data_IF_748603518093
#
_entry.id   IF_748603518093
#
_cell.length_a   1.000
_cell.length_b   1.000
_cell.length_c   1.000
_cell.angle_alpha   90.00
_cell.angle_beta   90.00
_cell.angle_gamma   90.00
#
_symmetry.space_group_name_H-M   'P 1'
#
loop_
_entity.id
_entity.type
_entity.pdbx_description
1 polymer ?
#
# COMPACT_ATOMS: atom_id res chain seq x y z
N UNK A 1 46.38 21.10 15.84
CA UNK A 1 45.55 20.16 15.13
C UNK A 1 44.76 19.21 15.85
N UNK A 2 43.08 19.88 15.92
CA UNK A 2 42.64 19.50 17.05
C UNK A 2 41.55 18.48 16.15
N UNK A 3 41.16 17.20 16.69
CA UNK A 3 40.86 16.10 16.69
C UNK A 3 39.32 16.30 16.17
N UNK A 4 38.59 17.32 15.63
CA UNK A 4 36.92 17.16 15.65
C UNK A 4 36.23 15.79 15.46
N UNK A 5 36.34 14.85 16.76
CA UNK A 5 35.76 13.73 16.88
C UNK A 5 34.15 14.13 16.43
N UNK A 6 34.01 13.89 15.26
CA UNK A 6 32.66 13.66 14.33
C UNK A 6 31.85 12.02 15.36
N UNK A 7 31.41 12.14 15.91
CA UNK A 7 30.73 10.56 16.69
C UNK A 7 29.21 10.75 15.90
N UNK A 8 28.95 9.80 14.94
CA UNK A 8 28.10 9.82 14.29
C UNK A 8 27.49 9.05 14.57
N UNK A 9 26.19 9.08 15.56
CA UNK A 9 25.48 8.13 16.30
C UNK A 9 24.68 7.46 15.43
N UNK A 10 24.71 6.69 14.87
CA UNK A 10 23.74 6.10 13.63
C UNK A 10 22.49 6.10 14.60
N UNK A 11 21.38 5.98 14.55
CA UNK A 11 20.22 6.15 15.12
C UNK A 11 19.40 4.92 14.23
N UNK A 12 20.20 3.80 14.29
CA UNK A 12 19.49 2.65 13.53
C UNK A 12 17.79 2.23 14.42
N UNK A 13 17.01 2.76 13.58
CA UNK A 13 15.61 2.44 14.00
C UNK A 13 15.40 0.79 14.59
N UNK A 14 14.78 1.27 15.70
CA UNK A 14 14.59 -0.73 16.46
C UNK A 14 13.65 -1.49 15.78
N UNK A 15 14.55 -2.60 15.44
CA UNK A 15 14.01 -3.56 14.21
C UNK A 15 12.58 -4.31 14.81
N UNK A 16 12.40 -4.17 16.26
CA UNK A 16 10.90 -4.44 16.99
C UNK A 16 9.74 -3.72 16.05
N UNK A 17 10.14 -2.64 15.67
CA UNK A 17 8.94 -1.88 14.92
C UNK A 17 8.74 -2.78 14.00
N UNK A 18 9.25 -2.91 12.85
CA UNK A 18 9.48 -3.59 11.48
C UNK A 18 8.76 -5.00 12.24
N UNK A 19 8.98 -5.86 13.07
CA UNK A 19 8.72 -7.47 13.54
C UNK A 19 7.25 -7.43 14.20
N UNK A 20 6.95 -6.39 14.50
CA UNK A 20 5.09 -6.13 14.89
C UNK A 20 4.36 -5.81 13.75
N UNK A 21 4.90 -4.70 12.66
CA UNK A 21 4.11 -4.54 11.45
C UNK A 21 4.08 -5.71 10.55
N UNK A 22 5.13 -6.29 10.54
CA UNK A 22 5.34 -7.84 9.67
C UNK A 22 4.03 -8.91 10.23
N UNK A 23 4.32 -8.81 11.56
CA UNK A 23 2.89 -9.80 11.85
C UNK A 23 1.79 -9.32 11.75
N UNK A 24 1.32 -8.26 11.37
CA UNK A 24 0.18 -7.24 11.73
C UNK A 24 -0.11 -7.53 9.69
N UNK A 25 0.77 -7.51 8.81
CA UNK A 25 0.92 -7.97 7.75
C UNK A 25 0.37 -9.38 7.53
N UNK A 26 0.85 -10.15 8.01
CA UNK A 26 1.02 -11.94 8.29
C UNK A 26 -0.42 -12.26 8.57
N UNK A 27 -0.96 -11.54 9.63
CA UNK A 27 -2.76 -11.58 9.79
C UNK A 27 -3.56 -11.05 8.72
N UNK A 28 -3.06 -10.03 8.15
CA UNK A 28 -4.44 -9.56 6.81
C UNK A 28 -4.37 -10.15 6.05
N UNK A 29 -3.04 -10.90 5.33
CA UNK A 29 -2.60 -11.84 4.52
C UNK A 29 -3.71 -13.05 5.02
N UNK A 30 -3.59 -13.29 6.13
CA UNK A 30 -4.46 -14.73 6.59
C UNK A 30 -5.72 -14.76 6.53
N UNK A 31 -6.21 -13.23 6.51
CA UNK A 31 -7.41 -13.01 6.74
C UNK A 31 -8.08 -12.48 4.84
N UNK A 32 -7.40 -11.89 4.28
CA UNK A 32 -7.30 -12.32 3.09
C UNK A 32 -7.30 -13.70 2.21
N UNK A 33 -6.84 -14.25 2.85
CA UNK A 33 -6.74 -15.79 2.12
C UNK A 33 -7.95 -16.73 2.60
N UNK A 34 -8.85 -16.40 3.75
CA UNK A 34 -10.10 -16.58 4.72
C UNK A 34 -10.92 -15.79 4.38
N UNK A 35 -11.21 -15.00 3.30
CA UNK A 35 -11.81 -14.28 2.82
C UNK A 35 -12.22 -14.85 1.74
N UNK A 36 -11.15 -15.41 0.76
CA UNK A 36 -11.12 -15.70 -0.60
C UNK A 36 -11.60 -17.06 -0.38
N UNK A 37 -11.69 -17.94 0.70
CA UNK A 37 -12.24 -19.36 0.74
C UNK A 37 -14.06 -19.04 1.31
N UNK A 38 -14.54 -18.07 1.69
CA UNK A 38 -15.42 -17.70 2.19
C UNK A 38 -16.23 -16.87 0.66
N UNK A 39 -17.40 -17.51 0.44
CA UNK A 39 -18.15 -17.86 -1.12
C UNK A 39 -19.36 -16.30 -0.32
N UNK A 40 -18.97 -15.50 -0.73
CA UNK A 40 -19.56 -14.09 -0.33
C UNK A 40 -20.56 -13.39 -1.54
N UNK A 41 -19.81 -14.29 -2.62
CA UNK A 41 -20.81 -14.13 -3.58
C UNK A 41 -20.34 -12.30 -4.53
N UNK A 42 -20.83 -10.90 -5.01
CA UNK A 42 -20.13 -10.05 -5.31
C UNK A 42 -19.63 -9.32 -4.52
N UNK A 43 -19.96 -9.49 -3.09
CA UNK A 43 -18.80 -8.83 -2.03
C UNK A 43 -17.80 -9.07 -1.93
N UNK A 44 -17.13 -10.50 -2.22
CA UNK A 44 -15.82 -11.05 -2.06
C UNK A 44 -14.97 -10.01 -2.39
N UNK A 45 -15.54 -9.54 -3.56
CA UNK A 45 -14.14 -8.36 -4.87
C UNK A 45 -14.23 -6.98 -4.03
N UNK A 46 -15.17 -6.72 -3.09
CA UNK A 46 -15.22 -5.70 -2.30
C UNK A 46 -14.27 -5.50 -1.16
N UNK A 47 -14.66 -6.73 -0.42
CA UNK A 47 -14.22 -7.06 0.65
C UNK A 47 -12.01 -7.03 0.73
N UNK A 48 -12.13 -7.83 -0.47
CA UNK A 48 -10.88 -8.11 -0.87
C UNK A 48 -10.10 -6.76 -1.36
N UNK A 49 -10.88 -6.36 -1.90
CA UNK A 49 -9.94 -4.78 -2.14
C UNK A 49 -10.07 -3.79 -1.04
N UNK A 50 -10.78 -3.55 -0.25
CA UNK A 50 -10.25 -3.20 1.48
C UNK A 50 -9.36 -3.55 2.23
N UNK A 51 -9.31 -4.74 1.85
CA UNK A 51 -8.00 -5.61 2.95
C UNK A 51 -6.87 -5.47 2.36
N UNK A 52 -6.91 -5.43 0.62
CA UNK A 52 -5.63 -4.78 0.04
C UNK A 52 -5.46 -3.44 0.39
N UNK A 53 -5.99 -2.37 0.32
CA UNK A 53 -5.97 -1.44 0.66
C UNK A 53 -5.40 -1.01 1.86
N UNK A 54 -6.00 -1.34 2.70
CA UNK A 54 -5.45 -1.81 4.30
C UNK A 54 -3.89 -1.98 4.23
N UNK A 55 -3.41 -3.37 3.82
CA UNK A 55 -2.07 -3.70 3.71
C UNK A 55 -1.14 -2.84 3.17
N UNK A 56 -1.78 -1.47 1.92
CA UNK A 56 -0.89 -0.67 0.91
C UNK A 56 -0.71 -0.23 1.79
N UNK A 57 -2.11 0.74 2.98
CA UNK A 57 -1.33 1.87 3.95
C UNK A 57 -0.74 1.65 4.93
N UNK A 58 -0.59 0.18 5.23
CA UNK A 58 0.47 -0.39 6.71
C UNK A 58 2.01 -0.47 5.58
N UNK A 59 1.80 -0.62 4.83
CA UNK A 59 3.37 -0.83 3.77
C UNK A 59 3.70 0.80 4.01
N UNK A 60 2.71 1.27 3.26
CA UNK A 60 3.41 2.69 2.95
C UNK A 60 3.86 3.83 3.69
N UNK A 61 3.17 3.23 5.13
CA UNK A 61 3.58 3.83 6.58
C UNK A 61 4.76 3.69 7.26
N UNK A 62 5.08 2.32 7.33
CA UNK A 62 6.15 1.61 8.34
C UNK A 62 7.16 1.00 7.25
N UNK A 63 6.73 0.22 6.20
CA UNK A 63 7.86 -0.13 5.51
C UNK A 63 8.75 0.64 4.45
N UNK A 64 8.12 2.06 3.80
CA UNK A 64 8.17 2.87 3.37
C UNK A 64 9.24 4.04 4.07
N UNK A 65 9.39 3.79 5.78
CA UNK A 65 9.76 5.15 6.53
C UNK A 65 9.02 6.16 6.35
N UNK A 66 7.76 6.14 6.02
CA UNK A 66 7.31 7.32 5.16
C UNK A 66 7.17 8.46 6.63
N UNK A 67 6.71 7.88 7.51
CA UNK A 67 5.99 8.60 8.76
C UNK A 67 7.57 9.07 9.77
N UNK A 68 8.58 9.17 9.15
CA UNK A 68 9.93 9.22 9.61
C UNK A 68 10.74 10.27 8.86
N UNK A 69 10.66 10.07 7.65
CA UNK A 69 11.23 10.68 6.71
C UNK A 69 10.70 12.38 6.71
N UNK A 70 11.22 12.39 5.25
CA UNK A 70 10.81 14.41 5.53
C UNK A 70 9.27 14.62 4.59
N UNK A 71 8.79 15.31 5.10
CA UNK A 71 7.63 15.52 4.73
C UNK A 71 7.17 15.61 3.10
N UNK A 72 8.75 16.36 2.17
CA UNK A 72 8.53 15.94 1.02
C UNK A 72 8.24 14.50 0.30
N UNK A 73 8.79 13.43 1.29
CA UNK A 73 8.62 12.37 0.36
C UNK A 73 7.20 11.63 0.79
N UNK A 74 6.43 12.14 1.74
CA UNK A 74 5.04 11.53 1.54
C UNK A 74 4.49 12.61 1.21
N UNK A 75 4.40 13.75 0.59
CA UNK A 75 4.16 14.16 -0.43
C UNK A 75 3.84 13.35 -2.01
N UNK A 76 5.16 13.03 -1.95
CA UNK A 76 5.66 12.36 -3.44
C UNK A 76 4.91 11.10 -3.16
N UNK A 77 5.19 10.31 -2.08
CA UNK A 77 4.51 9.07 -2.29
C UNK A 77 3.14 9.00 -2.63
N UNK A 78 2.16 10.10 -1.73
CA UNK A 78 0.91 10.37 -1.92
C UNK A 78 0.28 10.94 -3.44
N UNK A 79 1.25 11.60 -3.88
CA UNK A 79 1.35 11.84 -5.07
C UNK A 79 0.94 10.68 -6.49
N UNK A 80 1.64 9.73 -6.07
CA UNK A 80 2.60 8.66 -6.66
C UNK A 80 1.03 7.79 -6.72
N UNK A 81 0.49 7.16 -5.49
CA UNK A 81 -0.61 6.82 -4.93
C UNK A 81 -1.72 7.59 -5.70
N UNK A 82 -2.08 8.34 -5.16
CA UNK A 82 -3.01 9.50 -6.12
C UNK A 82 -3.03 9.13 -7.72
N UNK A 83 -1.87 9.38 -8.67
CA UNK A 83 -1.15 8.76 -9.80
C UNK A 83 -2.00 7.23 -10.04
N UNK A 84 -2.09 6.40 -9.43
CA UNK A 84 -2.61 5.10 -9.56
C UNK A 84 -3.86 4.83 -9.66
N UNK A 85 -4.44 5.68 -8.39
CA UNK A 85 -5.57 5.52 -8.40
C UNK A 85 -6.55 6.44 -9.60
N UNK A 86 -6.01 7.20 -9.72
CA UNK A 86 -6.19 7.27 -11.72
C UNK A 86 -6.11 6.70 -12.68
N UNK A 87 -4.93 6.09 -13.09
CA UNK A 87 -4.88 5.08 -13.78
C UNK A 87 -5.98 3.96 -13.74
N UNK A 88 -6.06 3.20 -12.78
CA UNK A 88 -7.18 2.25 -12.63
C UNK A 88 -8.38 2.92 -12.77
N UNK A 89 -9.19 3.99 -12.54
CA UNK A 89 -9.99 4.44 -12.87
C UNK A 89 -10.14 4.75 -14.26
N UNK A 90 -9.51 5.01 -14.76
CA UNK A 90 -9.15 5.37 -16.12
C UNK A 90 -9.22 4.08 -16.42
N UNK A 91 -8.57 3.02 -16.70
CA UNK A 91 -8.53 2.15 -17.03
C UNK A 91 -9.93 1.23 -17.04
N UNK A 92 -10.07 1.47 -15.72
CA UNK A 92 -11.08 0.21 -15.78
C UNK A 92 -12.66 0.73 -16.68
N UNK A 93 -12.99 2.24 -16.48
CA UNK A 93 -13.48 3.32 -17.11
C UNK A 93 -13.42 2.75 -19.12
N UNK A 94 -12.22 2.77 -19.45
CA UNK A 94 -11.99 1.96 -20.71
C UNK A 94 -12.32 0.74 -21.56
N UNK A 95 -11.78 -0.30 -19.85
CA UNK A 95 -12.87 -2.02 -20.39
C UNK A 95 -14.14 -1.70 -20.41
N UNK A 96 -14.92 -0.78 -19.37
CA UNK A 96 -16.15 -1.09 -19.77
C UNK A 96 -16.76 -0.40 -20.63
N UNK A 97 -16.18 0.84 -21.21
CA UNK A 97 -16.86 1.27 -22.38
C UNK A 97 -16.71 0.75 -23.69
N UNK A 98 -15.04 -0.36 -23.86
CA UNK A 98 -15.54 -1.26 -25.30
C UNK A 98 -16.50 -2.02 -24.79
N UNK A 99 -17.05 -2.57 -23.83
CA UNK A 99 -17.79 -3.42 -23.90
C UNK A 99 -19.12 -2.98 -23.60
N UNK A 100 -19.54 -1.91 -24.19
CA UNK A 100 -20.81 -0.93 -24.30
C UNK A 100 -21.17 -0.80 -25.75
N UNK A 101 -20.30 -0.57 -26.56
CA UNK A 101 -20.51 -0.29 -28.42
C UNK A 101 -21.48 -1.06 -28.69
N UNK A 102 -22.58 -0.47 -29.18
CA UNK A 102 -23.78 -1.34 -29.57
C UNK A 102 -23.03 -1.18 -31.18
N UNK A 103 -23.15 -2.67 -32.06
CA UNK A 103 -22.88 -2.83 -33.08
C UNK A 103 -20.90 -2.77 -33.63
N UNK A 104 -20.76 -4.61 -33.17
CA UNK A 104 -20.22 -4.99 -34.21
C UNK A 104 -20.02 -6.07 -33.89
N UNK A 105 -20.88 -7.51 -34.59
CA UNK A 105 -20.93 -8.35 -34.50
C UNK A 105 -20.95 -8.60 -36.38
#
# INVERSE_FOLDING_TARGET
MTTEQHSTTHHVMPVRTYLIVFALLMVLLAATIGVAFLHLGPFNRIVALTIALAKAGLIMTYFMHLRYSSKLALVFAGMGFFWLVIMLLIGMGDYIARGTIPGTF
#
